data_IF_194987421060
#
_entry.id   IF_194987421060
#
_cell.length_a   1.000
_cell.length_b   1.000
_cell.length_c   1.000
_cell.angle_alpha   90.00
_cell.angle_beta   90.00
_cell.angle_gamma   90.00
#
_symmetry.space_group_name_H-M   'P 1'
#
loop_
_entity.id
_entity.type
_entity.pdbx_description
1 polymer ?
#
# COMPACT_ATOMS: atom_id res chain seq x y z
N UNK A 1 11.65 -14.09 17.41
CA UNK A 1 11.48 -13.80 16.33
C UNK A 1 12.61 -12.44 16.04
N UNK A 2 13.84 -12.90 15.20
CA UNK A 2 14.99 -12.07 14.87
C UNK A 2 13.70 -10.48 14.26
N UNK A 3 14.08 -9.66 15.04
CA UNK A 3 13.46 -8.23 14.68
C UNK A 3 14.28 -7.71 13.87
N UNK A 4 13.68 -6.92 12.28
CA UNK A 4 14.31 -6.53 11.46
C UNK A 4 14.56 -5.32 11.88
N UNK A 5 15.69 -4.22 11.40
CA UNK A 5 15.72 -3.42 11.82
C UNK A 5 16.49 -2.41 10.49
N UNK A 6 15.64 -1.44 10.48
CA UNK A 6 16.26 -0.77 9.34
C UNK A 6 16.53 0.92 9.38
N UNK A 7 17.54 1.53 9.46
CA UNK A 7 18.25 2.73 9.60
C UNK A 7 17.69 3.37 8.34
N UNK A 8 17.38 4.03 8.54
CA UNK A 8 16.60 5.32 7.88
C UNK A 8 17.35 6.45 8.09
N UNK A 9 18.08 7.66 7.27
CA UNK A 9 18.54 8.80 7.34
C UNK A 9 18.52 9.94 6.19
N UNK A 10 17.92 10.88 7.05
CA UNK A 10 17.16 11.35 5.98
C UNK A 10 17.08 13.04 6.30
N UNK A 11 16.08 14.03 5.35
CA UNK A 11 14.93 15.17 6.07
C UNK A 11 14.12 14.81 6.98
N UNK A 12 13.50 15.89 7.70
CA UNK A 12 12.29 15.97 8.21
C UNK A 12 11.40 16.90 7.94
N UNK A 13 10.12 16.05 7.21
CA UNK A 13 8.92 16.51 6.68
C UNK A 13 7.89 16.69 7.65
N UNK A 14 7.71 17.95 8.13
CA UNK A 14 6.02 18.04 8.78
C UNK A 14 5.30 17.16 8.65
N UNK A 15 4.93 17.51 7.27
CA UNK A 15 3.54 17.00 6.74
C UNK A 15 3.63 15.78 6.99
N UNK A 16 4.63 14.85 7.08
CA UNK A 16 4.88 13.52 7.10
C UNK A 16 4.32 12.68 5.80
N UNK A 17 4.45 13.51 4.69
CA UNK A 17 4.21 12.81 3.37
C UNK A 17 5.55 12.34 2.36
N UNK A 18 6.62 13.03 2.95
CA UNK A 18 7.88 12.68 2.41
C UNK A 18 8.58 12.31 3.91
N UNK A 19 9.91 12.03 3.50
CA UNK A 19 11.22 12.21 4.43
C UNK A 19 11.05 10.81 5.84
N UNK A 20 11.91 11.26 6.55
CA UNK A 20 12.35 9.98 7.84
C UNK A 20 10.67 9.67 8.48
N UNK A 21 9.52 10.56 8.26
CA UNK A 21 8.75 10.49 8.45
C UNK A 21 7.64 9.15 7.68
N UNK A 22 7.53 9.50 6.32
CA UNK A 22 6.61 8.75 5.24
C UNK A 22 7.71 7.44 5.08
N UNK A 23 9.11 7.63 5.30
CA UNK A 23 9.84 6.50 5.13
C UNK A 23 9.75 5.13 6.32
N UNK A 24 9.26 5.70 8.01
CA UNK A 24 9.36 5.24 8.94
C UNK A 24 7.68 4.57 8.94
N UNK A 25 6.50 5.22 8.49
CA UNK A 25 5.28 4.66 8.35
C UNK A 25 5.32 3.34 7.56
N UNK A 26 6.44 3.31 5.75
CA UNK A 26 6.47 2.18 5.00
C UNK A 26 7.25 1.25 5.46
N UNK A 27 8.09 1.50 6.47
CA UNK A 27 9.23 -0.03 6.70
C UNK A 27 8.01 -0.36 8.18
N UNK A 28 7.19 1.03 8.90
CA UNK A 28 6.36 -0.32 9.94
C UNK A 28 5.10 -0.80 9.62
N UNK A 29 4.11 -0.16 8.77
CA UNK A 29 3.27 -1.31 7.59
C UNK A 29 3.80 -2.29 7.30
N UNK A 30 5.09 -2.65 6.82
CA UNK A 30 5.76 -3.56 6.04
C UNK A 30 6.12 -4.64 7.44
N UNK A 31 6.07 -4.50 8.48
CA UNK A 31 6.77 -5.22 9.33
C UNK A 31 8.21 -4.91 10.01
N UNK A 32 8.84 -4.28 9.80
CA UNK A 32 10.30 -3.61 9.97
C UNK A 32 10.28 -2.83 10.54
N UNK A 33 10.95 -2.34 12.06
CA UNK A 33 11.42 -1.77 12.85
C UNK A 33 12.22 -0.53 12.18
N UNK A 34 12.04 0.32 12.31
CA UNK A 34 12.25 1.89 11.45
C UNK A 34 13.30 2.29 12.96
N UNK A 35 14.09 2.56 12.55
CA UNK A 35 14.88 3.65 13.27
C UNK A 35 15.26 4.58 12.59
N UNK A 36 15.56 6.25 13.20
CA UNK A 36 15.50 7.02 12.51
C UNK A 36 16.70 8.32 12.91
N UNK A 37 17.37 8.75 11.75
CA UNK A 37 18.02 9.96 12.13
C UNK A 37 17.79 10.87 11.12
N UNK A 38 17.74 12.17 11.45
CA UNK A 38 16.96 13.34 10.85
C UNK A 38 18.55 14.17 10.38
N UNK A 39 18.67 14.59 9.67
CA UNK A 39 20.19 15.36 8.41
C UNK A 39 19.65 16.73 8.64
N UNK A 40 18.22 17.18 8.33
CA UNK A 40 18.18 18.53 8.37
C UNK A 40 16.33 18.43 8.42
N UNK A 41 15.79 19.60 9.08
CA UNK A 41 14.54 20.15 9.09
C UNK A 41 14.24 20.89 8.02
N UNK A 42 13.25 20.36 7.39
CA UNK A 42 12.82 20.99 6.02
C UNK A 42 11.26 21.61 6.37
N UNK A 43 10.77 22.85 6.44
CA UNK A 43 9.65 23.60 6.90
C UNK A 43 8.93 23.26 5.30
N UNK A 44 8.20 22.52 5.23
CA UNK A 44 7.43 22.04 3.61
C UNK A 44 5.81 21.94 3.88
N UNK A 45 5.09 22.26 2.62
CA UNK A 45 3.85 21.73 2.12
C UNK A 45 4.30 20.95 0.96
N UNK A 46 2.78 20.48 0.66
CA UNK A 46 2.54 20.40 -1.18
C UNK A 46 2.49 21.88 -2.23
N UNK A 47 3.10 22.80 -1.59
CA UNK A 47 3.16 24.20 -2.32
C UNK A 47 4.95 24.26 -2.41
N UNK A 48 5.12 24.40 -1.18
CA UNK A 48 7.10 25.04 -1.42
C UNK A 48 7.57 24.01 -0.43
N UNK A 49 8.83 24.24 -0.51
CA UNK A 49 9.75 24.75 0.60
C UNK A 49 10.10 26.00 0.99
N UNK A 50 10.00 26.23 2.35
CA UNK A 50 10.41 27.57 2.71
C UNK A 50 11.51 27.54 3.26
N UNK A 51 11.92 26.73 3.78
CA UNK A 51 13.64 26.49 4.24
C UNK A 51 14.01 25.28 4.46
N UNK A 52 15.45 24.86 4.87
CA UNK A 52 16.25 23.98 5.31
C UNK A 52 17.17 24.30 6.34
N UNK A 53 17.28 23.57 7.55
CA UNK A 53 18.20 23.94 8.81
C UNK A 53 18.74 22.22 8.34
N UNK A 54 19.93 22.41 8.25
CA UNK A 54 20.78 21.24 9.00
C UNK A 54 20.88 20.84 10.26
N UNK A 55 20.94 20.18 10.58
CA UNK A 55 21.56 18.89 11.67
C UNK A 55 23.11 19.32 12.25
N UNK A 56 23.72 19.99 12.98
CA UNK A 56 24.64 19.65 13.31
C UNK A 56 25.79 18.28 13.26
N UNK A 57 26.90 18.04 12.61
CA UNK A 57 27.30 16.60 12.65
C UNK A 57 27.58 16.05 13.83
N UNK A 58 27.67 16.89 14.92
CA UNK A 58 27.98 15.78 16.63
C UNK A 58 26.88 15.13 16.66
N UNK A 59 25.67 15.74 16.55
CA UNK A 59 24.28 15.42 16.67
C UNK A 59 23.34 14.23 16.26
N UNK A 60 24.15 14.22 14.46
CA UNK A 60 23.87 13.15 13.74
C UNK A 60 25.15 11.95 14.07
N UNK A 61 26.48 12.23 14.85
CA UNK A 61 27.34 11.25 15.07
C UNK A 61 26.75 10.44 16.55
N UNK A 62 26.26 11.58 17.38
CA UNK A 62 25.76 10.74 18.58
C UNK A 62 24.35 9.94 18.10
N UNK A 63 23.41 10.24 17.43
CA UNK A 63 22.22 9.60 17.04
C UNK A 63 22.84 7.79 16.39
N UNK A 64 23.72 8.22 15.64
CA UNK A 64 24.16 6.88 14.83
C UNK A 64 25.08 6.33 16.12
N UNK A 65 25.96 6.74 16.67
CA UNK A 65 26.48 5.87 17.87
C UNK A 65 25.47 5.27 19.12
N UNK A 66 24.59 6.24 19.50
CA UNK A 66 23.36 5.52 20.31
C UNK A 66 22.66 3.88 19.28
N UNK A 67 22.29 4.56 18.26
CA UNK A 67 21.42 2.99 17.39
C UNK A 67 22.85 1.88 17.15
N UNK A 68 24.15 2.45 16.86
CA UNK A 68 24.89 0.96 16.75
C UNK A 68 24.75 0.28 17.83
N UNK A 69 25.24 0.98 18.77
CA UNK A 69 25.35 0.67 20.48
C UNK A 69 23.85 -0.37 20.87
N UNK A 70 22.64 -0.39 20.35
CA UNK A 70 22.09 -1.11 20.77
C UNK A 70 21.29 -1.83 19.61
N UNK A 71 21.39 -1.56 18.24
CA UNK A 71 20.77 -2.66 17.62
C UNK A 71 21.50 -2.59 16.21
N UNK A 72 20.91 -4.11 16.25
CA UNK A 72 21.71 -4.55 14.78
C UNK A 72 21.05 -3.65 13.34
N UNK A 73 21.73 -3.46 12.53
CA UNK A 73 21.50 -2.57 11.90
C UNK A 73 21.58 -3.46 10.18
N UNK A 74 20.73 -3.71 9.17
CA UNK A 74 21.13 -4.86 8.17
C UNK A 74 20.92 -4.29 6.96
N UNK A 75 20.02 -2.68 6.86
CA UNK A 75 20.06 -1.80 5.48
C UNK A 75 19.86 -0.54 6.14
N UNK A 76 20.61 0.10 5.29
CA UNK A 76 20.63 1.45 5.58
C UNK A 76 19.47 2.25 4.60
N UNK A 77 18.42 3.00 4.53
CA UNK A 77 17.94 3.95 3.66
C UNK A 77 17.93 5.32 3.91
N UNK A 78 18.80 5.73 2.69
CA UNK A 78 18.67 7.36 2.75
C UNK A 78 18.09 8.06 1.65
N UNK A 79 17.91 9.36 2.59
CA UNK A 79 17.10 10.61 1.36
C UNK A 79 17.68 11.87 1.35
N UNK A 80 17.07 13.40 1.83
CA UNK A 80 17.62 14.36 1.56
C UNK A 80 19.18 14.04 2.56
N UNK A 81 20.45 14.08 2.13
CA UNK A 81 21.80 14.29 3.02
C UNK A 81 22.15 15.55 3.33
N UNK A 82 22.98 15.86 4.09
CA UNK A 82 23.74 17.07 4.15
C UNK A 82 25.17 15.84 3.94
N UNK A 83 26.40 17.01 3.59
CA UNK A 83 27.90 16.48 3.50
C UNK A 83 28.80 15.76 4.57
N UNK A 84 27.82 16.06 6.27
CA UNK A 84 28.70 15.50 7.43
C UNK A 84 27.56 14.00 7.54
N UNK A 85 26.59 14.15 7.40
CA UNK A 85 25.92 13.00 7.31
C UNK A 85 26.31 12.16 6.31
N UNK A 86 26.90 12.41 5.03
CA UNK A 86 27.24 11.34 3.81
C UNK A 86 28.79 11.22 4.84
N UNK A 87 29.47 11.96 4.67
CA UNK A 87 30.75 11.20 5.94
C UNK A 87 30.83 10.13 6.92
N UNK A 88 29.90 10.42 7.58
CA UNK A 88 29.41 9.57 8.97
C UNK A 88 28.61 8.51 7.85
N UNK A 89 28.00 8.38 7.52
CA UNK A 89 27.50 7.08 6.95
C UNK A 89 28.66 6.42 6.54
N UNK A 90 29.79 6.85 5.61
CA UNK A 90 30.55 5.91 4.74
C UNK A 90 31.80 5.40 6.16
N UNK A 91 32.09 6.31 6.99
CA UNK A 91 32.36 6.18 8.36
C UNK A 91 32.16 5.01 9.04
N UNK A 92 30.77 4.91 9.12
CA UNK A 92 30.17 3.85 9.65
C UNK A 92 30.05 2.41 8.95
N UNK A 93 30.09 2.83 7.76
CA UNK A 93 29.72 1.62 6.41
C UNK A 93 31.04 0.58 6.39
N UNK A 94 32.20 1.49 6.83
CA UNK A 94 33.73 0.82 6.76
C UNK A 94 34.09 -0.15 8.80
N UNK A 95 32.84 -0.25 9.61
CA UNK A 95 33.03 -0.68 10.57
C UNK A 95 31.66 -1.80 11.02
N UNK A 96 30.92 -1.56 10.29
CA UNK A 96 29.59 -2.48 10.05
C UNK A 96 29.17 -2.70 8.84
N UNK A 97 28.85 -3.79 8.37
CA UNK A 97 28.22 -4.58 7.28
C UNK A 97 26.66 -4.27 7.18
N UNK A 98 25.91 -3.52 6.37
CA UNK A 98 24.79 -2.74 6.26
C UNK A 98 24.95 -3.13 4.50
N UNK A 99 23.57 -3.12 3.99
CA UNK A 99 23.23 -2.76 2.78
C UNK A 99 23.11 -1.27 3.05
N UNK A 100 23.33 -0.11 1.75
CA UNK A 100 22.60 0.74 1.42
C UNK A 100 21.65 1.21 0.39
N UNK A 101 20.58 1.89 0.93
CA UNK A 101 19.42 2.42 -0.42
C UNK A 101 19.81 3.24 -0.50
N UNK A 102 19.79 3.51 -1.55
CA UNK A 102 20.04 5.52 -1.69
C UNK A 102 19.37 5.90 -2.78
N UNK A 103 17.96 6.78 -1.76
CA UNK A 103 17.49 7.42 -2.62
C UNK A 103 17.67 9.07 -2.68
N UNK A 104 18.29 9.72 -4.02
CA UNK A 104 19.31 10.43 -4.47
C UNK A 104 18.48 11.73 -4.30
N UNK A 105 17.73 12.46 -3.69
CA UNK A 105 17.09 13.84 -3.67
C UNK A 105 17.43 14.57 -3.42
N UNK A 106 18.15 15.24 -5.25
CA UNK A 106 18.62 16.54 -6.11
C UNK A 106 17.53 17.53 -5.49
N UNK A 107 16.46 17.54 -5.65
CA UNK A 107 15.42 18.36 -5.08
C UNK A 107 13.93 18.17 -4.76
N UNK A 108 13.05 18.87 -4.38
CA UNK A 108 11.91 18.40 -4.04
C UNK A 108 10.52 18.56 -5.30
N UNK A 109 9.99 17.77 -5.19
CA UNK A 109 8.51 17.72 -5.66
C UNK A 109 8.16 19.65 -6.38
N UNK A 110 8.68 20.46 -5.63
CA UNK A 110 8.26 22.10 -5.61
C UNK A 110 9.28 22.44 -6.49
N UNK A 111 10.69 21.88 -6.78
CA UNK A 111 11.47 22.23 -7.30
C UNK A 111 12.76 23.50 -6.23
N UNK A 112 12.59 23.05 -5.19
CA UNK A 112 13.92 23.33 -4.18
C UNK A 112 15.04 22.67 -4.28
N UNK A 113 16.24 22.67 -4.56
CA UNK A 113 17.28 22.30 -4.95
C UNK A 113 18.02 22.08 -3.32
N UNK A 114 18.07 20.88 -3.20
CA UNK A 114 18.67 20.25 -1.89
C UNK A 114 20.84 20.29 -2.37
N UNK A 115 21.14 19.65 -3.42
CA UNK A 115 22.22 19.53 -3.95
C UNK A 115 22.95 20.17 -4.47
N UNK A 116 23.97 21.00 -4.34
CA UNK A 116 24.78 21.80 -4.64
C UNK A 116 26.32 20.50 -5.51
N UNK A 117 27.24 21.34 -6.12
CA UNK A 117 28.19 20.52 -6.52
C UNK A 117 29.12 19.94 -6.18
N UNK A 118 29.32 20.25 -4.77
CA UNK A 118 30.19 20.28 -3.43
C UNK A 118 29.40 18.71 -3.01
N UNK A 119 28.53 18.94 -2.82
CA UNK A 119 27.24 18.17 -1.71
C UNK A 119 27.00 16.35 -3.35
N UNK A 120 27.11 16.85 -4.40
CA UNK A 120 26.95 15.66 -5.38
C UNK A 120 28.19 15.14 -5.69
N UNK A 121 29.45 15.83 -5.79
CA UNK A 121 30.27 14.79 -5.49
C UNK A 121 30.93 14.44 -3.99
N UNK A 122 30.26 14.42 -3.25
CA UNK A 122 30.14 13.77 -2.21
C UNK A 122 29.45 12.25 -2.00
N UNK A 123 28.07 12.60 -3.23
CA UNK A 123 26.90 11.70 -3.49
C UNK A 123 28.07 10.63 -4.24
N UNK A 124 28.72 10.84 -5.18
CA UNK A 124 29.56 9.93 -5.86
C UNK A 124 30.46 9.11 -4.63
N UNK A 125 31.18 9.47 -3.90
CA UNK A 125 31.28 8.27 -2.78
C UNK A 125 30.82 7.36 -1.91
N UNK A 126 29.22 8.04 -1.74
CA UNK A 126 28.27 7.14 -1.11
C UNK A 126 27.59 6.13 -2.32
N UNK A 127 27.34 6.12 -3.47
CA UNK A 127 27.07 5.55 -4.75
C UNK A 127 28.07 4.32 -4.45
N UNK A 128 28.95 4.42 -4.73
CA UNK A 128 30.31 3.62 -4.47
C UNK A 128 30.54 2.46 -3.67
N UNK A 129 29.64 3.02 -2.69
CA UNK A 129 29.14 2.08 -1.33
C UNK A 129 27.87 1.43 -1.19
N UNK A 130 26.90 2.29 -2.12
CA UNK A 130 25.30 1.86 -2.37
C UNK A 130 25.16 0.60 -3.00
N UNK A 131 24.39 -0.43 -2.28
CA UNK A 131 24.05 -1.88 -3.01
C UNK A 131 22.76 -1.23 -3.69
N UNK A 132 21.83 -0.24 -3.74
CA UNK A 132 20.78 0.34 -4.52
C UNK A 132 20.78 1.79 -4.55
N UNK A 133 20.54 2.37 -5.59
CA UNK A 133 20.58 3.90 -5.89
C UNK A 133 19.14 4.00 -6.89
N UNK A 134 17.93 4.74 -6.30
CA UNK A 134 16.81 5.05 -7.29
C UNK A 134 16.21 6.22 -7.38
N UNK A 135 17.15 6.78 -8.54
CA UNK A 135 17.08 8.13 -8.80
C UNK A 135 15.71 8.19 -10.01
N UNK A 136 15.04 9.33 -9.86
CA UNK A 136 14.00 9.38 -10.89
C UNK A 136 15.25 9.88 -12.10
N UNK A 137 14.19 9.78 -13.70
CA UNK A 137 15.03 10.09 -15.46
C UNK A 137 15.45 11.28 -15.06
N UNK A 138 15.32 12.60 -14.28
CA UNK A 138 16.33 13.76 -13.80
C UNK A 138 17.07 13.94 -13.32
N UNK A 139 17.32 13.08 -11.99
CA UNK A 139 18.11 13.12 -10.97
C UNK A 139 19.54 11.82 -12.03
N UNK A 140 19.32 10.93 -12.46
CA UNK A 140 19.74 9.96 -12.69
C UNK A 140 20.63 10.57 -14.18
N UNK A 141 19.83 11.58 -14.97
CA UNK A 141 20.44 12.31 -15.96
C UNK A 141 21.57 13.69 -15.80
N UNK A 142 20.90 14.12 -14.16
CA UNK A 142 21.65 15.20 -13.77
C UNK A 142 23.15 14.53 -12.85
N UNK A 143 23.12 13.08 -12.54
CA UNK A 143 24.61 12.35 -11.79
C UNK A 143 25.51 12.04 -13.06
N UNK A 144 24.67 11.37 -13.87
CA UNK A 144 25.57 10.99 -15.49
C UNK A 144 26.36 11.78 -16.03
N UNK A 145 25.63 13.05 -16.18
CA UNK A 145 26.36 14.43 -16.81
C UNK A 145 27.28 15.02 -15.72
N UNK A 146 27.18 14.99 -14.57
CA UNK A 146 28.17 15.49 -13.51
C UNK A 146 29.18 14.34 -13.60
N UNK A 147 29.36 13.38 -13.52
CA UNK A 147 30.17 12.33 -13.26
C UNK A 147 31.04 12.30 -14.75
N UNK A 148 30.60 12.86 -15.93
CA UNK A 148 30.81 12.95 -17.34
C UNK A 148 31.89 14.07 -16.92
N UNK A 149 31.11 15.05 -16.90
CA UNK A 149 31.94 16.22 -17.15
C UNK A 149 32.40 16.34 -15.85
N UNK A 150 33.13 16.18 -15.07
CA UNK A 150 34.46 15.92 -14.02
C UNK A 150 35.03 15.03 -14.14
N UNK A 151 34.51 14.35 -14.89
CA UNK A 151 35.72 12.49 -15.09
C UNK A 151 36.23 12.01 -14.06
N UNK A 152 34.81 12.09 -13.40
CA UNK A 152 34.87 10.87 -11.88
C UNK A 152 34.61 9.06 -12.13
N UNK A 153 34.60 8.66 -13.54
CA UNK A 153 34.33 7.58 -13.84
C UNK A 153 35.23 6.56 -12.61
N UNK A 154 36.41 7.01 -12.84
CA UNK A 154 37.84 6.50 -12.00
C UNK A 154 37.51 6.56 -10.68
N UNK A 155 36.97 7.31 -9.65
CA UNK A 155 36.43 7.35 -8.14
C UNK A 155 35.49 6.33 -8.20
N UNK A 156 34.60 5.30 -9.44
CA UNK A 156 33.42 4.46 -8.74
C UNK A 156 34.11 2.86 -8.90
N UNK A 157 34.74 2.47 -8.03
CA UNK A 157 34.99 1.25 -8.17
C UNK A 157 33.94 0.00 -8.19
N UNK A 158 33.29 0.44 -7.21
CA UNK A 158 32.31 -0.91 -7.50
C UNK A 158 30.87 -0.25 -8.08
N UNK A 159 30.21 -1.08 -8.66
CA UNK A 159 29.40 -1.21 -9.87
C UNK A 159 28.01 -1.52 -9.04
N UNK A 160 27.30 -0.32 -8.53
CA UNK A 160 25.86 -0.63 -7.47
C UNK A 160 24.79 -0.43 -8.26
N UNK A 161 23.70 -1.13 -8.10
CA UNK A 161 22.41 -1.45 -9.06
C UNK A 161 21.79 0.33 -9.11
N UNK A 162 21.21 0.22 -10.16
CA UNK A 162 20.61 1.71 -10.29
C UNK A 162 18.99 1.32 -10.69
N UNK A 163 17.81 1.96 -9.97
CA UNK A 163 16.52 1.49 -10.14
C UNK A 163 15.98 3.01 -10.52
N UNK A 164 15.98 3.66 -11.98
CA UNK A 164 15.51 4.62 -12.49
C UNK A 164 14.35 4.32 -12.09
N UNK A 165 13.60 5.32 -11.34
CA UNK A 165 12.31 5.25 -11.39
C UNK A 165 11.15 6.12 -11.97
N UNK A 166 9.93 5.41 -12.26
CA UNK A 166 9.18 6.63 -12.88
C UNK A 166 7.79 5.75 -13.44
N UNK A 167 6.97 5.61 -14.25
CA UNK A 167 5.75 4.76 -14.64
C UNK A 167 6.33 3.24 -14.71
N UNK A 168 7.30 3.01 -15.58
CA UNK A 168 7.96 2.29 -15.53
C UNK A 168 9.74 1.81 -15.60
N UNK A 169 9.79 1.30 -14.73
CA UNK A 169 10.97 1.13 -13.74
C UNK A 169 12.20 1.02 -14.57
N UNK A 170 13.28 1.22 -14.94
CA UNK A 170 14.72 0.19 -15.31
C UNK A 170 15.28 0.18 -14.42
N UNK A 171 15.87 -1.46 -14.46
CA UNK A 171 17.00 -1.82 -13.50
C UNK A 171 18.10 -2.07 -14.13
N UNK A 172 19.48 -0.94 -14.03
CA UNK A 172 20.61 -0.99 -14.53
C UNK A 172 21.11 -1.24 -13.84
N UNK A 173 23.03 -0.66 -13.65
CA UNK A 173 23.90 -0.90 -13.15
C UNK A 173 24.48 0.61 -13.45
N UNK A 174 25.55 0.97 -12.59
CA UNK A 174 26.37 2.39 -12.80
C UNK A 174 27.05 2.64 -13.89
N UNK A 175 27.91 1.68 -14.07
CA UNK A 175 28.77 1.49 -14.94
C UNK A 175 28.63 0.92 -16.31
N UNK A 176 27.35 0.20 -16.48
CA UNK A 176 27.46 -0.94 -17.95
C UNK A 176 26.24 0.13 -18.67
N UNK A 177 25.08 0.76 -17.52
CA UNK A 177 23.77 1.53 -18.21
C UNK A 177 22.49 0.57 -18.91
N UNK A 178 22.99 -0.53 -19.35
CA UNK A 178 22.39 -1.48 -19.73
C UNK A 178 21.20 -1.83 -19.23
N UNK A 179 19.91 -1.99 -20.27
CA UNK A 179 18.87 -2.44 -18.63
C UNK A 179 18.98 -3.87 -18.79
N UNK A 180 18.53 -4.03 -17.38
CA UNK A 180 19.29 -5.21 -17.20
C UNK A 180 17.48 -6.18 -16.75
N UNK A 181 16.56 -5.32 -16.80
CA UNK A 181 15.08 -5.08 -16.46
C UNK A 181 14.00 -4.25 -16.13
N UNK A 182 13.01 -4.16 -17.40
CA UNK A 182 11.87 -3.45 -16.95
C UNK A 182 10.70 -3.79 -16.41
N UNK A 183 10.35 -3.12 -15.26
CA UNK A 183 9.33 -3.51 -14.13
C UNK A 183 8.20 -2.65 -14.51
N UNK A 184 7.18 -3.01 -15.87
CA UNK A 184 5.94 -2.66 -15.84
C UNK A 184 5.43 -1.87 -14.40
N UNK A 185 4.73 -0.71 -14.65
CA UNK A 185 3.95 0.29 -14.01
C UNK A 185 2.11 0.61 -14.08
N UNK A 186 1.82 0.68 -13.88
CA UNK A 186 0.44 1.71 -14.53
C UNK A 186 0.04 2.98 -14.25
N UNK A 187 -0.21 3.77 -14.66
CA UNK A 187 -0.25 5.46 -14.24
C UNK A 187 -1.85 5.61 -13.67
N UNK A 188 -1.46 6.97 -12.62
CA UNK A 188 -2.22 7.02 -11.88
C UNK A 188 -2.53 8.63 -11.92
N UNK A 189 -3.75 8.76 -12.17
CA UNK A 189 -3.57 10.58 -13.07
C UNK A 189 -3.83 11.49 -11.32
N UNK A 190 -2.81 11.17 -10.48
CA UNK A 190 -2.89 11.73 -9.24
C UNK A 190 -1.35 12.32 -9.03
N UNK A 191 -1.62 13.81 -8.87
CA UNK A 191 0.06 14.38 -8.04
C UNK A 191 0.25 13.85 -6.91
N UNK A 192 0.44 13.02 -6.46
CA UNK A 192 1.49 12.78 -5.38
C UNK A 192 2.87 13.08 -4.39
N UNK A 193 2.81 13.13 -3.63
CA UNK A 193 3.97 13.92 -2.68
C UNK A 193 4.42 12.83 -1.91
N UNK A 194 5.53 12.68 -1.96
CA UNK A 194 6.70 11.69 -1.50
C UNK A 194 6.28 9.89 -2.03
N UNK A 195 6.29 9.72 -3.13
CA UNK A 195 6.14 8.30 -3.72
C UNK A 195 7.40 7.75 -3.96
N UNK A 196 8.48 8.65 -4.21
CA UNK A 196 10.17 8.09 -4.28
C UNK A 196 10.31 7.74 -2.61
N UNK A 197 9.97 8.30 -1.80
CA UNK A 197 10.51 7.63 -0.26
C UNK A 197 9.51 6.47 0.57
N UNK A 198 8.74 6.44 -0.23
CA UNK A 198 7.62 4.97 -0.06
C UNK A 198 8.66 4.16 -1.19
N UNK A 199 8.55 4.34 -2.29
CA UNK A 199 9.27 3.21 -2.82
C UNK A 199 10.60 3.21 -2.41
N UNK A 200 11.54 3.70 -2.61
CA UNK A 200 13.29 3.04 -1.91
C UNK A 200 12.85 2.41 -0.47
N UNK A 201 12.03 3.38 0.58
CA UNK A 201 11.61 2.29 1.62
C UNK A 201 11.07 1.03 2.02
N UNK A 202 9.80 0.99 1.01
CA UNK A 202 9.78 -0.27 0.68
C UNK A 202 10.48 -1.60 0.52
N UNK A 203 11.23 -0.92 -0.97
CA UNK A 203 12.28 -1.99 -1.26
C UNK A 203 13.34 -2.20 -0.29
N UNK A 204 13.79 -1.25 0.79
CA UNK A 204 14.96 -1.47 1.67
C UNK A 204 14.49 -2.00 2.86
N UNK A 205 12.93 -2.31 3.19
CA UNK A 205 12.61 -2.82 4.18
C UNK A 205 12.12 -4.38 3.37
N UNK A 206 11.88 -4.48 2.55
CA UNK A 206 11.85 -5.68 2.01
C UNK A 206 13.05 -6.83 2.17
N UNK A 207 14.26 -5.86 1.44
CA UNK A 207 15.75 -6.12 1.67
C UNK A 207 16.23 -6.44 3.08
N UNK A 208 15.73 -5.57 3.99
CA UNK A 208 15.94 -5.66 5.57
C UNK A 208 15.20 -7.18 5.75
N UNK A 209 14.03 -7.68 5.15
CA UNK A 209 13.43 -9.03 5.53
C UNK A 209 14.27 -10.10 4.59
N UNK A 210 15.16 -9.99 4.18
CA UNK A 210 16.06 -10.88 3.44
C UNK A 210 15.76 -11.45 2.08
N UNK A 211 14.81 -10.65 1.32
CA UNK A 211 13.88 -10.94 -0.12
C UNK A 211 15.08 -10.12 -1.14
N UNK A 212 15.31 -11.01 -2.30
CA UNK A 212 16.08 -10.73 -3.45
C UNK A 212 16.00 -9.65 -4.16
N UNK A 213 16.88 -8.87 -4.38
CA UNK A 213 16.76 -7.54 -5.31
C UNK A 213 14.94 -7.74 -5.85
N UNK A 214 14.91 -7.93 -7.30
CA UNK A 214 14.11 -8.32 -8.10
C UNK A 214 12.74 -8.29 -7.41
N UNK A 215 12.50 -9.41 -6.32
CA UNK A 215 11.14 -9.51 -5.74
C UNK A 215 10.63 -7.64 -4.86
N UNK A 216 12.06 -7.50 -4.03
CA UNK A 216 11.82 -6.60 -3.53
C UNK A 216 11.70 -5.30 -4.13
N UNK A 217 11.61 -5.30 -5.61
CA UNK A 217 11.62 -3.74 -6.20
C UNK A 217 9.93 -4.19 -6.98
N UNK A 218 9.65 -5.40 -7.19
CA UNK A 218 8.05 -6.02 -7.54
C UNK A 218 7.16 -5.56 -6.31
N UNK A 219 7.72 -6.36 -5.20
CA UNK A 219 6.66 -5.68 -4.02
C UNK A 219 6.87 -4.30 -3.50
N UNK A 220 8.02 -3.71 -3.54
CA UNK A 220 7.84 -2.05 -3.78
C UNK A 220 7.11 -1.23 -4.53
N UNK A 221 7.00 -1.42 -5.74
CA UNK A 221 6.09 -1.23 -6.39
C UNK A 221 4.34 -1.23 -6.33
N UNK A 222 4.24 -2.59 -5.79
CA UNK A 222 2.50 -2.67 -5.73
C UNK A 222 1.93 -1.89 -4.28
N UNK A 223 3.37 -1.59 -3.39
CA UNK A 223 3.13 -0.74 -2.01
C UNK A 223 3.05 0.61 -2.12
N UNK A 224 4.06 1.61 -3.22
CA UNK A 224 3.55 2.95 -4.05
C UNK A 224 2.46 3.06 -4.86
N UNK A 225 1.93 1.92 -5.71
CA UNK A 225 0.82 1.84 -6.11
C UNK A 225 -0.14 1.85 -5.17
N UNK A 226 -0.31 1.08 -4.22
CA UNK A 226 -1.30 1.22 -3.13
C UNK A 226 -1.20 2.56 -2.81
N UNK A 227 0.18 3.42 -2.44
CA UNK A 227 0.11 4.60 -1.56
C UNK A 227 -0.17 5.73 -2.34
N UNK A 228 -0.21 5.70 -3.70
CA UNK A 228 -1.22 6.79 -4.61
C UNK A 228 -2.29 6.28 -4.84
N UNK A 229 -3.01 5.22 -4.77
CA UNK A 229 -4.71 5.03 -4.62
C UNK A 229 -5.42 5.46 -3.53
N UNK A 230 -4.40 4.98 -2.55
CA UNK A 230 -5.24 5.62 -0.98
C UNK A 230 -4.45 7.17 -0.51
N UNK A 231 -4.01 7.63 -1.30
CA UNK A 231 -2.99 8.55 -1.17
C UNK A 231 -4.72 9.90 -0.27
N UNK A 232 -3.83 10.74 0.59
CA UNK A 232 -4.61 11.52 1.77
C UNK A 232 -4.55 12.76 0.70
N UNK A 233 -5.67 13.22 0.58
CA UNK A 233 -6.16 14.29 0.03
C UNK A 233 -5.91 15.94 0.86
N UNK A 234 -5.13 16.64 0.63
CA UNK A 234 -4.08 18.04 1.21
C UNK A 234 -4.94 18.84 0.57
N UNK A 235 -4.72 20.48 1.13
CA UNK A 235 -5.70 21.64 0.49
C UNK A 235 -4.79 21.66 -1.09
N UNK A 236 -3.92 21.83 -1.35
CA UNK A 236 -3.01 21.81 -2.59
C UNK A 236 -3.07 20.65 -3.57
N UNK A 237 -2.56 19.42 -2.69
CA UNK A 237 -2.51 17.85 -3.84
C UNK A 237 -2.64 17.11 -2.64
N UNK A 238 -1.60 15.82 -3.05
CA UNK A 238 -2.04 14.50 -2.24
C UNK A 238 -0.29 14.25 -1.47
N UNK A 239 -0.79 13.99 -0.19
CA UNK A 239 0.12 12.91 0.35
C UNK A 239 0.15 11.70 -0.11
N UNK A 240 1.25 10.89 -0.51
CA UNK A 240 1.21 9.50 -0.16
C UNK A 240 0.57 8.76 1.03
N UNK A 241 -0.15 7.90 0.99
CA UNK A 241 -0.48 7.34 2.11
C UNK A 241 -0.06 5.39 1.93
N UNK A 242 1.30 5.46 2.67
CA UNK A 242 1.88 3.91 2.15
C UNK A 242 0.75 2.87 2.92
N UNK A 243 0.59 1.92 2.47
CA UNK A 243 -0.97 0.81 2.71
C UNK A 243 -0.20 -0.17 2.22
N UNK A 244 -0.16 -1.33 2.94
CA UNK A 244 0.56 -2.76 2.41
C UNK A 244 -0.72 -4.01 3.13
N UNK A 245 -1.46 -4.56 2.50
CA UNK A 245 -2.42 -5.93 3.01
C UNK A 245 -1.43 -6.86 2.45
N UNK A 246 -1.34 -8.02 2.91
CA UNK A 246 -0.98 -9.29 2.37
C UNK A 246 -2.23 -10.22 2.60
N UNK A 247 -1.79 -11.59 2.55
CA UNK A 247 -2.61 -12.36 2.27
C UNK A 247 -2.84 -13.23 3.71
N UNK A 248 -1.76 -13.30 4.54
CA UNK A 248 -2.35 -12.95 6.11
C UNK A 248 -2.76 -11.76 6.99
N UNK A 249 -2.51 -10.75 6.42
CA UNK A 249 -3.92 -9.79 7.04
C UNK A 249 -5.35 -10.20 6.59
N UNK A 250 -5.24 -10.76 5.16
CA UNK A 250 -6.87 -10.63 4.96
C UNK A 250 -7.55 -11.85 5.52
N UNK A 251 -6.97 -13.07 5.55
CA UNK A 251 -7.35 -14.25 6.43
C UNK A 251 -7.34 -14.25 7.72
N UNK A 252 -6.43 -13.25 8.82
CA UNK A 252 -6.64 -12.62 9.85
C UNK A 252 -8.28 -12.16 10.07
N UNK A 253 -8.23 -10.98 9.35
CA UNK A 253 -9.20 -10.20 9.15
C UNK A 253 -10.71 -11.11 8.98
N UNK A 254 -10.55 -11.97 7.84
CA UNK A 254 -12.21 -12.82 7.83
C UNK A 254 -12.17 -13.89 9.01
N UNK A 255 -10.99 -14.20 10.21
CA UNK A 255 -11.22 -14.86 11.09
C UNK A 255 -11.91 -14.05 11.88
N UNK A 256 -11.06 -12.84 12.09
CA UNK A 256 -12.00 -12.52 13.17
C UNK A 256 -13.77 -11.92 12.58
N UNK A 257 -13.53 -11.26 11.39
CA UNK A 257 -14.99 -11.22 11.63
C UNK A 257 -16.19 -12.07 11.41
N UNK A 258 -15.82 -13.54 11.11
CA UNK A 258 -16.37 -14.70 11.53
C UNK A 258 -16.42 -14.99 13.44
N UNK A 259 -15.53 -14.41 14.04
CA UNK A 259 -15.50 -14.43 15.11
C UNK A 259 -16.70 -13.68 15.85
N UNK A 260 -16.77 -12.35 15.15
CA UNK A 260 -17.38 -11.32 15.68
C UNK A 260 -18.80 -11.68 15.17
N UNK A 261 -19.12 -12.37 14.53
CA UNK A 261 -20.40 -12.98 13.51
C UNK A 261 -20.80 -14.23 14.45
N UNK A 262 -19.82 -14.66 15.18
CA UNK A 262 -20.04 -15.87 16.34
C UNK A 262 -21.03 -15.42 17.84
N UNK A 263 -20.68 -14.18 18.23
CA UNK A 263 -21.50 -13.54 19.12
C UNK A 263 -22.19 -13.26 19.18
N UNK A 264 -23.45 -13.08 17.73
CA UNK A 264 -24.92 -12.43 17.94
C UNK A 264 -25.48 -13.71 17.62
N UNK A 265 -26.82 -13.54 17.53
CA UNK A 265 -27.99 -14.45 16.66
C UNK A 265 -28.01 -13.94 15.23
N UNK A 266 -27.76 -14.77 14.47
CA UNK A 266 -27.59 -14.48 12.84
C UNK A 266 -28.33 -15.19 12.34
N UNK A 267 -29.83 -14.37 11.75
CA UNK A 267 -30.83 -15.29 11.33
C UNK A 267 -30.85 -14.18 9.76
N UNK A 268 -30.23 -13.64 8.85
CA UNK A 268 -30.40 -13.15 8.01
C UNK A 268 -29.44 -13.99 6.58
N UNK A 269 -30.01 -15.20 6.92
CA UNK A 269 -29.10 -16.29 6.14
C UNK A 269 -29.81 -16.79 4.99
N UNK A 270 -29.58 -16.44 3.90
CA UNK A 270 -30.46 -17.16 3.06
C UNK A 270 -30.37 -18.56 3.01
N UNK A 271 -31.70 -19.34 1.73
CA UNK A 271 -31.65 -20.43 1.57
C UNK A 271 -29.95 -20.81 1.07
N UNK A 272 -29.69 -20.54 0.23
CA UNK A 272 -28.49 -21.08 -0.57
C UNK A 272 -27.29 -20.46 0.52
N UNK A 273 -27.36 -20.04 1.51
CA UNK A 273 -26.03 -20.12 2.44
C UNK A 273 -25.66 -18.54 2.54
N UNK A 274 -24.99 -17.93 3.15
CA UNK A 274 -23.93 -16.62 3.28
C UNK A 274 -22.58 -17.11 2.98
N UNK A 275 -21.90 -16.09 2.20
CA UNK A 275 -20.38 -16.20 2.27
C UNK A 275 -20.27 -14.27 2.39
N UNK A 276 -18.95 -14.57 3.10
CA UNK A 276 -17.96 -13.55 3.63
C UNK A 276 -16.75 -13.44 2.66
N UNK A 277 -16.23 -12.40 1.98
CA UNK A 277 -15.44 -12.33 1.31
C UNK A 277 -14.08 -11.22 1.23
N UNK A 278 -12.93 -11.06 1.14
CA UNK A 278 -11.91 -9.80 1.78
C UNK A 278 -10.93 -10.33 -0.03
N UNK A 279 -10.28 -8.80 -0.65
CA UNK A 279 -9.58 -9.07 -1.68
C UNK A 279 -8.30 -8.40 -0.89
N UNK A 280 -7.19 -8.84 -1.38
CA UNK A 280 -5.53 -7.52 -1.49
C UNK A 280 -6.15 -6.36 -1.77
N UNK A 281 -5.05 -5.85 -1.56
CA UNK A 281 -5.63 -4.42 -2.26
C UNK A 281 -5.74 -4.19 -3.57
N UNK A 282 -4.66 -4.83 -4.30
CA UNK A 282 -4.57 -4.90 -5.81
C UNK A 282 -4.66 -6.10 -6.32
N UNK A 283 -6.07 -6.54 -6.34
CA UNK A 283 -6.00 -7.62 -6.65
C UNK A 283 -6.17 -8.02 -8.19
N UNK A 284 -5.33 -8.60 -8.90
CA UNK A 284 -5.17 -9.72 -10.37
C UNK A 284 -6.63 -10.36 -11.16
N UNK A 285 -6.95 -11.10 -9.81
CA UNK A 285 -8.29 -12.11 -10.83
C UNK A 285 -8.85 -12.30 -8.98
N UNK A 286 -9.87 -13.23 -9.07
CA UNK A 286 -10.62 -13.34 -7.87
C UNK A 286 -9.68 -14.43 -7.24
N UNK A 287 -8.61 -15.10 -7.44
CA UNK A 287 -7.18 -15.74 -6.93
C UNK A 287 -6.92 -14.97 -6.10
N UNK A 288 -7.18 -13.76 -6.01
CA UNK A 288 -6.59 -12.65 -5.02
C UNK A 288 -7.37 -12.67 -3.84
N UNK A 289 -8.37 -12.45 -3.87
CA UNK A 289 -9.75 -12.88 -2.58
C UNK A 289 -10.03 -13.92 -2.03
N UNK A 290 -10.13 -13.95 -0.79
CA UNK A 290 -10.29 -14.60 -0.15
C UNK A 290 -11.90 -15.02 0.75
N UNK A 291 -12.21 -16.09 0.44
CA UNK A 291 -13.76 -16.17 1.03
C UNK A 291 -13.92 -17.60 1.93
N UNK A 292 -15.14 -18.50 2.35
CA UNK A 292 -15.53 -19.29 2.87
C UNK A 292 -15.36 -20.64 1.83
N UNK A 293 -14.17 -21.28 1.58
CA UNK A 293 -14.46 -22.71 0.80
C UNK A 293 -16.41 -23.19 0.63
N UNK A 294 -16.89 -23.47 2.07
CA UNK A 294 -17.97 -23.57 2.27
C UNK A 294 -19.32 -22.54 2.24
N UNK A 295 -19.86 -22.37 3.53
CA UNK A 295 -21.03 -21.21 4.03
C UNK A 295 -21.15 -21.23 5.05
N UNK A 296 -21.90 -19.77 5.35
CA UNK A 296 -22.76 -19.92 6.85
C UNK A 296 -24.11 -20.65 6.66
N UNK A 297 -24.63 -21.49 6.96
CA UNK A 297 -25.77 -21.77 6.97
C UNK A 297 -26.84 -22.31 8.07
N UNK A 298 -27.84 -22.12 7.83
CA UNK A 298 -28.90 -22.36 8.97
C UNK A 298 -29.08 -23.45 9.78
N UNK A 299 -28.94 -23.51 11.30
CA UNK A 299 -29.23 -24.50 11.75
C UNK A 299 -30.79 -25.10 12.51
N UNK A 300 -31.52 -25.89 11.73
CA UNK A 300 -32.62 -26.28 11.81
C UNK A 300 -32.98 -26.13 13.84
N UNK A 301 -32.37 -26.59 14.44
CA UNK A 301 -32.39 -25.98 15.94
C UNK A 301 -31.89 -24.87 16.43
N UNK A 302 -31.55 -23.83 15.71
CA UNK A 302 -31.33 -22.51 15.97
C UNK A 302 -30.36 -22.25 15.67
N UNK A 303 -30.15 -20.56 14.88
CA UNK A 303 -28.57 -20.50 15.23
C UNK A 303 -28.11 -20.70 13.82
N UNK A 304 -26.62 -20.95 13.68
CA UNK A 304 -26.29 -21.19 12.14
C UNK A 304 -24.79 -21.83 12.74
N UNK A 305 -24.11 -22.76 10.96
CA UNK A 305 -22.75 -23.44 11.28
C UNK A 305 -22.11 -22.14 10.29
N UNK A 306 -20.81 -22.18 10.18
CA UNK A 306 -19.80 -21.78 9.45
C UNK A 306 -19.28 -23.04 9.09
N UNK A 307 -18.97 -23.33 8.24
CA UNK A 307 -18.64 -25.05 7.19
C UNK A 307 -17.78 -24.32 6.17
N UNK A 308 -16.50 -25.10 6.55
CA UNK A 308 -15.56 -24.88 5.43
C UNK A 308 -14.48 -23.89 5.66
N UNK A 309 -13.12 -23.79 5.68
CA UNK A 309 -12.07 -22.82 5.98
C UNK A 309 -12.45 -21.49 5.06
N UNK A 310 -10.94 -20.67 5.58
CA UNK A 310 -11.03 -19.19 4.67
C UNK A 310 -9.76 -19.71 3.52
N UNK A 311 -10.28 -19.85 2.40
CA UNK A 311 -8.77 -19.76 1.54
C UNK A 311 -9.34 -19.14 0.37
N UNK A 312 -7.58 -18.63 -0.13
CA UNK A 312 -8.47 -17.11 -1.47
C UNK A 312 -8.27 -18.09 -2.97
N UNK A 313 -9.38 -17.70 -3.60
CA UNK A 313 -10.03 -18.22 -4.45
C UNK A 313 -11.18 -19.50 -4.46
N UNK A 314 -11.97 -19.39 -3.06
CA UNK A 314 -12.83 -19.47 -2.69
C UNK A 314 -14.14 -19.46 -3.19
N UNK A 315 -14.25 -18.66 -3.30
CA UNK A 315 -15.72 -17.79 -4.13
C UNK A 315 -15.40 -16.81 -5.52
N UNK A 316 -15.93 -17.45 -6.63
CA UNK A 316 -16.06 -16.65 -7.72
C UNK A 316 -17.01 -15.73 -7.61
N UNK A 317 -18.16 -15.70 -7.12
CA UNK A 317 -19.41 -15.33 -7.32
C UNK A 317 -19.53 -14.43 -6.42
N UNK A 318 -18.98 -14.23 -5.38
CA UNK A 318 -18.79 -12.65 -4.54
C UNK A 318 -17.30 -12.12 -4.52
N UNK A 319 -16.42 -12.53 -5.26
CA UNK A 319 -15.23 -12.40 -5.42
C UNK A 319 -15.71 -11.34 -6.92
N UNK A 320 -16.38 -11.32 -7.88
CA UNK A 320 -16.72 -10.86 -8.84
C UNK A 320 -17.33 -9.52 -8.38
N UNK A 321 -18.42 -9.36 -7.08
CA UNK A 321 -18.95 -8.31 -6.83
C UNK A 321 -17.96 -7.56 -6.05
N UNK A 322 -16.85 -8.03 -5.53
CA UNK A 322 -16.00 -7.28 -5.05
C UNK A 322 -14.80 -6.62 -5.87
N UNK A 323 -14.39 -7.15 -6.92
CA UNK A 323 -13.56 -6.87 -8.12
C UNK A 323 -14.28 -5.74 -9.30
N UNK A 324 -15.65 -5.94 -9.21
CA UNK A 324 -16.18 -5.07 -10.01
C UNK A 324 -17.02 -3.72 -9.36
N UNK A 325 -17.22 -4.00 -7.85
CA UNK A 325 -17.37 -2.61 -6.81
C UNK A 325 -15.50 -1.44 -6.81
N UNK A 326 -14.42 -2.44 -7.08
CA UNK A 326 -13.03 -1.53 -7.15
C UNK A 326 -13.31 -0.47 -8.15
N UNK A 327 -13.88 -0.82 -9.39
CA UNK A 327 -13.41 -0.40 -10.40
C UNK A 327 -13.63 1.40 -9.82
N UNK A 328 -15.31 1.54 -9.13
CA UNK A 328 -15.85 2.74 -8.90
C UNK A 328 -15.30 3.04 -7.43
N UNK A 329 -15.00 2.28 -6.39
CA UNK A 329 -13.95 2.94 -5.20
C UNK A 329 -13.00 1.71 -4.91
N UNK A 330 -12.19 2.20 -5.07
CA UNK A 330 -10.68 1.20 -4.95
C UNK A 330 -10.74 0.56 -3.06
N UNK A 331 -11.08 1.49 -2.62
CA UNK A 331 -11.30 0.88 -1.05
C UNK A 331 -12.05 0.19 -0.60
N UNK A 332 -13.08 -0.36 -1.60
CA UNK A 332 -14.04 -1.25 -1.15
C UNK A 332 -13.81 -2.51 -1.91
N UNK A 333 -13.20 -3.47 -0.45
CA UNK A 333 -12.45 -4.89 -0.76
C UNK A 333 -13.36 -5.74 -0.26
N UNK A 334 -14.31 -5.86 0.68
CA UNK A 334 -14.80 -6.76 1.47
C UNK A 334 -16.57 -6.83 0.83
N UNK A 335 -16.90 -8.30 1.32
CA UNK A 335 -18.58 -8.23 0.65
C UNK A 335 -19.19 -9.30 1.22
N UNK A 336 -20.73 -9.30 1.73
CA UNK A 336 -21.02 -10.42 2.97
C UNK A 336 -22.56 -10.42 1.73
N UNK A 337 -22.82 -11.75 1.44
CA UNK A 337 -24.28 -11.51 1.00
C UNK A 337 -25.19 -12.31 2.51
N UNK A 338 -26.67 -11.68 1.90
CA UNK A 338 -27.69 -12.15 3.11
C UNK A 338 -29.05 -12.17 2.75
N UNK A 339 -29.60 -12.58 3.66
CA UNK A 339 -31.14 -12.68 3.32
C UNK A 339 -31.82 -11.36 2.76
N UNK A 340 -32.99 -11.59 1.76
CA UNK A 340 -33.28 -10.16 1.53
C UNK A 340 -34.98 -10.22 1.83
N UNK A 341 -35.25 -8.99 2.80
CA UNK A 341 -36.24 -8.89 3.40
C UNK A 341 -37.22 -7.91 3.01
N UNK A 342 -38.47 -7.14 2.08
CA UNK A 342 -38.71 -5.92 1.71
C UNK A 342 -39.15 -5.05 2.65
N UNK A 343 -39.41 -5.24 4.07
CA UNK A 343 -39.84 -4.73 5.01
C UNK A 343 -38.54 -4.22 5.91
N UNK A 344 -37.23 -4.62 5.63
CA UNK A 344 -35.62 -4.53 5.96
C UNK A 344 -35.00 -3.34 5.42
N UNK A 345 -35.42 -3.02 3.56
CA UNK A 345 -35.23 -2.42 2.79
C UNK A 345 -35.95 -1.10 3.15
N UNK A 346 -36.45 -0.73 3.64
CA UNK A 346 -37.45 0.55 3.42
C UNK A 346 -36.19 0.95 5.15
N UNK A 347 -36.32 -0.03 6.06
CA UNK A 347 -35.92 -0.01 7.50
C UNK A 347 -34.19 1.10 7.07
N UNK A 348 -33.72 0.10 6.17
CA UNK A 348 -32.37 0.42 6.49
C UNK A 348 -31.87 1.31 5.30
N UNK A 349 -32.96 2.03 4.28
CA UNK A 349 -32.92 2.95 3.82
C UNK A 349 -32.32 4.34 4.50
N UNK A 350 -32.90 4.56 6.04
CA UNK A 350 -32.57 5.48 6.39
C UNK A 350 -31.10 5.87 7.38
N UNK A 351 -30.36 4.33 7.01
CA UNK A 351 -29.06 4.49 7.48
C UNK A 351 -27.85 4.12 6.81
N UNK A 352 -28.23 3.12 5.63
CA UNK A 352 -27.59 2.73 4.72
C UNK A 352 -27.54 2.96 3.64
N UNK A 353 -26.45 3.91 2.89
CA UNK A 353 -26.59 3.90 1.18
C UNK A 353 -27.31 2.29 0.44
N UNK A 354 -28.15 2.48 -0.70
CA UNK A 354 -28.86 1.58 -1.06
C UNK A 354 -28.69 1.84 -2.25
N UNK A 355 -28.30 0.90 -3.41
CA UNK A 355 -28.80 0.66 -5.08
C UNK A 355 -29.49 -0.72 -4.93
N UNK A 356 -30.04 -0.92 -6.22
CA UNK A 356 -30.38 -2.16 -6.02
C UNK A 356 -30.80 -2.68 -8.21
N UNK A 357 -30.74 -3.66 -8.56
CA UNK A 357 -30.68 -3.64 -9.74
C UNK A 357 -32.06 -5.04 -10.09
N UNK A 358 -32.46 -5.16 -11.16
CA UNK A 358 -33.19 -6.09 -11.40
C UNK A 358 -32.78 -6.97 -12.66
N UNK A 359 -32.80 -7.90 -12.13
CA UNK A 359 -33.03 -9.39 -13.16
C UNK A 359 -33.34 -9.49 -14.03
N UNK A 360 -34.79 -9.09 -14.39
CA UNK A 360 -34.85 -8.75 -16.10
C UNK A 360 -34.20 -7.96 -16.70
N UNK A 361 -33.97 -6.84 -15.93
CA UNK A 361 -32.87 -6.38 -17.58
C UNK A 361 -31.40 -6.97 -17.72
N UNK A 362 -31.25 -8.03 -17.00
CA UNK A 362 -29.81 -8.63 -17.34
C UNK A 362 -29.90 -8.96 -18.34
N UNK A 363 -28.71 -8.50 -19.52
CA UNK A 363 -28.13 -9.00 -20.46
C UNK A 363 -27.93 -10.75 -20.96
N UNK A 364 -28.23 -10.97 -22.03
CA UNK A 364 -27.59 -13.07 -22.08
C UNK A 364 -26.28 -12.91 -22.41
N UNK A 365 -25.62 -14.10 -21.34
CA UNK A 365 -24.37 -14.19 -21.70
C UNK A 365 -23.43 -13.37 -20.80
N UNK A 366 -23.99 -12.55 -19.83
CA UNK A 366 -23.25 -11.77 -18.89
C UNK A 366 -23.08 -12.31 -17.59
N UNK A 367 -22.30 -12.27 -16.69
CA UNK A 367 -22.10 -12.43 -14.98
C UNK A 367 -23.13 -11.86 -14.36
N UNK A 368 -24.04 -12.26 -14.22
CA UNK A 368 -25.10 -11.65 -13.01
C UNK A 368 -24.75 -10.78 -12.12
N UNK A 369 -23.73 -11.10 -11.52
CA UNK A 369 -23.07 -10.70 -10.11
C UNK A 369 -21.78 -9.31 -10.56
N UNK A 370 -21.33 -9.80 -11.99
CA UNK A 370 -20.52 -8.64 -12.42
C UNK A 370 -21.72 -7.57 -13.04
N UNK A 371 -22.41 -8.01 -13.79
CA UNK A 371 -23.60 -6.85 -14.29
C UNK A 371 -24.29 -6.22 -13.41
N UNK A 372 -24.85 -6.58 -12.51
CA UNK A 372 -25.86 -6.34 -11.42
C UNK A 372 -25.04 -5.39 -10.60
N UNK A 373 -23.84 -5.91 -9.93
CA UNK A 373 -23.31 -4.47 -9.25
C UNK A 373 -22.09 -3.18 -9.89
N UNK A 374 -22.10 -4.09 -11.49
CA UNK A 374 -21.60 -2.29 -12.22
C UNK A 374 -23.01 -1.56 -12.43
N UNK A 375 -24.31 -2.19 -12.39
CA UNK A 375 -25.21 -1.78 -12.80
C UNK A 375 -26.10 -1.02 -11.49
N UNK A 376 -25.92 -1.37 -10.43
CA UNK A 376 -26.22 -0.65 -9.45
C UNK A 376 -25.02 0.39 -9.05
N UNK A 377 -23.92 0.38 -9.07
CA UNK A 377 -22.78 1.09 -9.30
C UNK A 377 -23.23 2.67 -9.75
N UNK A 378 -23.52 2.49 -10.75
CA UNK A 378 -23.75 3.43 -12.28
C UNK A 378 -24.87 4.14 -11.68
N UNK A 379 -26.23 3.51 -11.30
CA UNK A 379 -26.87 4.25 -10.75
C UNK A 379 -26.98 4.72 -9.65
N UNK A 380 -26.10 4.39 -8.44
CA UNK A 380 -26.32 5.22 -6.99
C UNK A 380 -24.85 6.48 -7.69
N UNK A 381 -23.90 6.12 -8.78
CA UNK A 381 -23.02 7.51 -8.85
C UNK A 381 -22.09 6.98 -8.06
N UNK A 382 -21.12 5.80 -7.63
CA UNK A 382 -20.53 5.13 -6.59
C UNK A 382 -20.51 3.83 -6.31
N UNK A 383 -19.82 3.18 -5.24
CA UNK A 383 -20.43 2.30 -4.34
C UNK A 383 -21.38 2.44 -3.39
N UNK A 384 -22.54 2.30 -3.25
CA UNK A 384 -23.64 1.95 -1.90
C UNK A 384 -23.16 0.74 -0.79
N UNK A 385 -23.08 1.44 0.39
CA UNK A 385 -23.18 -0.16 1.46
C UNK A 385 -23.65 -1.49 0.93
N UNK A 386 -24.95 -1.01 0.41
CA UNK A 386 -25.99 -2.34 0.32
C UNK A 386 -26.13 -1.94 -1.19
N UNK A 387 -26.17 -3.24 -1.76
CA UNK A 387 -26.62 -3.75 -2.97
C UNK A 387 -27.83 -4.94 -2.95
N UNK A 388 -28.78 -4.85 -3.31
CA UNK A 388 -30.18 -5.87 -3.51
C UNK A 388 -30.46 -6.53 -4.88
N UNK A 389 -31.26 -7.35 -4.92
CA UNK A 389 -32.03 -7.82 -5.74
C UNK A 389 -33.32 -8.86 -5.45
N UNK A 390 -34.18 -8.35 -5.80
CA UNK A 390 -34.95 -9.49 -5.54
C UNK A 390 -35.14 -10.68 -6.26
N UNK A 391 -34.74 -11.05 -7.10
CA UNK A 391 -34.44 -12.85 -7.81
C UNK A 391 -34.93 -12.50 -8.78
N UNK A 392 -35.10 -13.80 -9.36
CA UNK A 392 -36.06 -14.15 -10.62
C UNK A 392 -36.37 -15.55 -10.23
N UNK A 393 -36.46 -15.95 -11.61
CA UNK A 393 -36.76 -17.79 -11.69
C UNK A 393 -36.13 -18.40 -11.21
N UNK A 394 -35.84 -19.09 -10.36
CA UNK A 394 -35.35 -19.86 -9.65
C UNK A 394 -33.97 -19.38 -8.62
N UNK A 395 -34.18 -18.38 -8.60
CA UNK A 395 -33.46 -17.56 -8.33
C UNK A 395 -34.02 -16.35 -7.12
N UNK A 396 -33.06 -16.76 -5.79
CA UNK A 396 -33.27 -16.14 -4.01
C UNK A 396 -33.02 -14.42 -4.06
N UNK A 397 -33.95 -13.67 -3.87
CA UNK A 397 -33.67 -11.91 -3.57
C UNK A 397 -32.14 -12.33 -2.94
N UNK A 398 -31.85 -11.34 -2.63
CA UNK A 398 -30.47 -11.12 -2.02
C UNK A 398 -29.66 -9.69 -1.88
N UNK A 399 -29.50 -9.40 -0.55
CA UNK A 399 -28.79 -8.05 0.13
C UNK A 399 -27.19 -8.68 -0.01
N UNK A 400 -26.55 -7.66 -0.80
CA UNK A 400 -25.08 -8.14 -0.66
C UNK A 400 -24.95 -6.01 0.16
N UNK A 401 -23.82 -6.39 1.24
CA UNK A 401 -22.95 -5.55 2.51
C UNK A 401 -21.90 -5.51 1.68
N UNK A 402 -21.36 -4.02 1.33
CA UNK A 402 -19.91 -3.78 1.16
C UNK A 402 -19.14 -2.94 1.99
N UNK A 403 -17.85 -3.22 2.06
CA UNK A 403 -17.21 -2.36 2.83
C UNK A 403 -15.64 -2.71 2.49
N UNK A 404 -14.71 -1.89 3.52
CA UNK A 404 -13.03 -1.35 3.05
C UNK A 404 -12.41 -2.39 3.50
N UNK A 405 -13.05 -3.60 4.50
CA UNK A 405 -12.50 -4.80 5.09
C UNK A 405 -13.36 -5.90 5.91
N UNK A 406 -13.97 -7.31 5.85
CA UNK A 406 -14.95 -7.71 6.22
C UNK A 406 -15.40 -7.59 7.50
N UNK A 407 -14.21 -7.19 8.47
CA UNK A 407 -14.36 -6.32 9.76
C UNK A 407 -15.81 -5.43 9.75
N UNK A 408 -15.33 -4.62 8.67
CA UNK A 408 -16.56 -3.68 8.40
C UNK A 408 -17.69 -4.35 8.17
N UNK A 409 -18.02 -4.94 7.06
CA UNK A 409 -18.97 -5.50 6.66
C UNK A 409 -19.69 -6.20 7.62
N UNK A 410 -18.97 -7.44 8.63
CA UNK A 410 -19.79 -7.87 9.22
C UNK A 410 -20.34 -6.70 10.69
N UNK A 411 -19.95 -5.51 11.05
CA UNK A 411 -19.87 -4.75 11.69
C UNK A 411 -21.38 -3.97 11.24
N UNK A 412 -21.74 -3.82 9.84
CA UNK A 412 -22.76 -3.18 9.22
C UNK A 412 -24.08 -4.52 9.06
N UNK A 413 -23.65 -5.29 9.08
CA UNK A 413 -24.38 -6.91 9.49
C UNK A 413 -25.28 -7.07 10.65
N UNK A 414 -24.44 -6.80 12.10
CA UNK A 414 -24.67 -6.61 12.82
C UNK A 414 -25.48 -5.52 13.33
N UNK A 415 -25.78 -4.81 12.62
CA UNK A 415 -26.71 -3.28 12.78
C UNK A 415 -27.86 -3.76 11.97
N UNK A 416 -27.64 -4.32 10.98
CA UNK A 416 -28.94 -4.84 10.07
C UNK A 416 -29.91 -5.75 10.93
N UNK A 417 -29.02 -6.86 11.35
CA UNK A 417 -29.61 -7.91 12.38
C UNK A 417 -30.48 -7.42 13.36
N UNK A 418 -29.68 -5.77 13.81
CA UNK A 418 -30.23 -5.29 14.81
C UNK A 418 -31.80 -4.42 14.29
N UNK A 419 -31.43 -4.24 13.57
CA UNK A 419 -32.61 -3.57 13.07
C UNK A 419 -33.87 -4.58 12.88
N UNK A 420 -33.24 -5.57 11.67
CA UNK A 420 -34.71 -6.72 11.27
C UNK A 420 -35.14 -7.84 12.88
N UNK A 421 -34.72 -7.19 13.68
CA UNK A 421 -35.21 -8.17 15.22
C UNK A 421 -35.94 -7.59 15.80
N UNK A 422 -36.04 -5.49 15.58
CA UNK A 422 -36.98 -4.58 15.89
C UNK A 422 -38.19 -4.22 14.99
N UNK A 423 -38.45 -5.01 13.36
CA UNK A 423 -39.29 -4.76 12.86
C UNK A 423 -40.22 -6.05 12.75
#
# INVERSE_FOLDING_TARGET
MKKHNILIIGGYDPTGGAGVIADAKTAKILGVNPLTITTSIIPQNNRAVYDKMDIPKKIIEEQLEAIFEDFDVSVVKTGVLNKDAIDLILKYKRHYDFKIVCDPVLKSTTNYKFVDEDLLRRYIDLFNESYLITPNEEEFNTIINFIEKNNLWGNIDKNPYILITGIDDKLTTLKDKGIIETIKGKKIDKEVHGTGCVFSSAIASFLCKGEGLREAIKKGKDVVLASVIYATKTKYNYNSNPTYINKEKVIKNLSYALYLLKKIEFSLIPEVGSNIAESLLLPNSFKDVAALTGRIIKNKLGGFYIVGDVEFGASEHIAKIILTAKNYNPQIRACMNIRYEEDLIDALSEKFSISSFDRKLEPPNVSTMEWGTKYACEKFGGVPDIIYDKGGDGKEPMIRVLGVNTIEVVKKVVEIQKIYDHI
#
